data_IF_207737696603
#
_entry.id   IF_207737696603
#
_cell.length_a   1.000
_cell.length_b   1.000
_cell.length_c   1.000
_cell.angle_alpha   90.00
_cell.angle_beta   90.00
_cell.angle_gamma   90.00
#
_symmetry.space_group_name_H-M   'P 1'
#
loop_
_entity.id
_entity.type
_entity.pdbx_description
1 polymer ?
#
# COMPACT_ATOMS: atom_id res chain seq x y z
N UNK A 1 6.01 -4.10 -14.58
CA UNK A 1 5.23 -3.03 -14.88
C UNK A 1 4.43 -3.26 -13.80
N UNK A 2 3.38 -3.76 -13.25
CA UNK A 2 2.14 -3.30 -12.98
C UNK A 2 2.50 -3.74 -11.22
N UNK A 3 3.52 -4.74 -11.36
CA UNK A 3 3.60 -4.69 -9.90
C UNK A 3 4.26 -3.46 -9.10
N UNK A 4 4.99 -3.20 -9.72
CA UNK A 4 5.88 -1.81 -9.24
C UNK A 4 4.71 -0.72 -9.24
N UNK A 5 3.94 -0.85 -9.95
CA UNK A 5 3.06 0.71 -10.15
C UNK A 5 2.13 0.17 -8.48
N UNK A 6 1.63 -1.05 -8.26
CA UNK A 6 0.86 -1.15 -7.41
C UNK A 6 1.15 -1.14 -6.08
N UNK A 7 2.80 -1.34 -5.92
CA UNK A 7 3.50 -0.79 -4.59
C UNK A 7 3.61 -0.04 -4.46
N UNK A 8 4.14 0.91 -4.95
CA UNK A 8 4.18 2.58 -5.19
C UNK A 8 2.75 3.18 -4.86
N UNK A 9 1.75 2.72 -5.66
CA UNK A 9 0.46 3.50 -5.58
C UNK A 9 -0.27 3.56 -4.22
N UNK A 10 0.09 1.93 -3.78
CA UNK A 10 -0.82 1.42 -2.24
C UNK A 10 -0.02 1.84 -1.43
N UNK A 11 0.99 1.69 -1.24
CA UNK A 11 1.99 2.46 0.07
C UNK A 11 1.78 3.84 -0.03
N UNK A 12 1.83 4.68 -1.33
CA UNK A 12 1.77 6.45 -1.15
C UNK A 12 0.62 6.23 -0.39
N UNK A 13 -0.51 5.93 -1.15
CA UNK A 13 -2.62 6.12 -0.62
C UNK A 13 -1.95 6.29 1.13
N UNK A 14 -1.83 4.57 1.36
CA UNK A 14 -1.80 4.35 2.58
C UNK A 14 -1.08 5.26 4.05
N UNK A 15 0.53 5.66 3.67
CA UNK A 15 1.24 6.39 4.33
C UNK A 15 1.12 7.59 4.08
N UNK A 16 0.26 8.32 2.93
CA UNK A 16 -0.01 9.15 2.94
C UNK A 16 -1.34 9.33 3.44
N UNK A 17 -2.47 8.98 3.84
CA UNK A 17 -3.35 8.84 4.66
C UNK A 17 -3.11 9.43 5.79
N UNK A 18 -2.42 8.40 6.62
CA UNK A 18 -1.43 8.34 7.87
C UNK A 18 -0.86 9.54 8.20
N UNK A 19 -0.24 9.90 7.23
CA UNK A 19 0.66 11.51 7.36
C UNK A 19 -0.58 12.73 7.39
N UNK A 20 -1.32 12.51 6.72
CA UNK A 20 -2.43 13.62 6.08
C UNK A 20 -3.29 13.72 7.32
N UNK A 21 -3.40 12.62 8.13
CA UNK A 21 -4.09 12.01 9.47
C UNK A 21 -3.48 13.09 10.79
N UNK A 22 -2.01 13.11 10.57
CA UNK A 22 -1.23 13.21 11.55
C UNK A 22 -1.02 14.48 11.58
N UNK A 23 -0.60 15.26 10.49
CA UNK A 23 -0.28 16.53 10.46
C UNK A 23 -1.71 18.25 9.81
N UNK A 24 -2.80 17.44 10.57
CA UNK A 24 -3.84 18.00 10.29
C UNK A 24 -3.83 19.58 10.36
N UNK A 25 -4.19 20.27 8.75
CA UNK A 25 -4.02 21.41 8.90
C UNK A 25 -3.18 22.66 8.02
N UNK A 26 -1.89 21.64 7.55
CA UNK A 26 -0.87 22.05 6.63
C UNK A 26 -0.91 20.89 5.47
N UNK A 27 -1.87 21.03 4.62
CA UNK A 27 -2.01 20.22 3.10
C UNK A 27 -0.54 20.05 2.37
N UNK A 28 0.19 21.32 2.55
CA UNK A 28 1.16 21.17 1.71
C UNK A 28 2.42 20.33 2.34
N UNK A 29 2.57 20.68 3.78
CA UNK A 29 3.78 19.72 4.02
C UNK A 29 3.64 18.08 4.45
N UNK A 30 2.06 17.51 4.42
CA UNK A 30 1.55 16.30 4.49
C UNK A 30 1.53 16.31 3.22
N UNK A 31 1.50 16.36 1.53
CA UNK A 31 2.05 16.11 0.40
C UNK A 31 3.42 16.33 -0.04
N UNK A 32 4.01 16.88 0.74
CA UNK A 32 5.51 16.68 0.06
C UNK A 32 5.98 15.84 0.78
N UNK A 33 5.68 15.33 2.20
CA UNK A 33 6.15 14.16 2.82
C UNK A 33 5.82 12.89 2.02
N UNK A 34 4.33 12.80 1.97
CA UNK A 34 3.51 11.47 1.18
C UNK A 34 4.28 11.13 0.02
N UNK A 35 4.72 12.24 -0.70
CA UNK A 35 5.01 11.99 -2.23
C UNK A 35 6.46 11.51 -2.03
N UNK A 36 7.21 11.98 -1.08
CA UNK A 36 8.41 11.52 -0.97
C UNK A 36 8.85 10.15 -0.30
N UNK A 37 7.74 9.54 0.46
CA UNK A 37 7.56 8.38 0.92
C UNK A 37 6.97 7.19 -0.34
N UNK A 38 5.90 7.40 -1.21
CA UNK A 38 5.79 7.21 -2.03
C UNK A 38 6.32 6.65 -3.43
N UNK A 39 7.13 8.21 -3.89
CA UNK A 39 8.51 7.92 -4.71
C UNK A 39 9.38 6.87 -4.28
N UNK A 40 9.88 7.21 -2.83
CA UNK A 40 11.03 6.19 -2.43
C UNK A 40 10.45 4.40 -2.26
N UNK A 41 9.46 3.87 -2.29
CA UNK A 41 8.73 2.77 -2.32
C UNK A 41 8.52 2.48 -3.74
N UNK A 42 7.94 3.19 -4.68
CA UNK A 42 7.64 3.31 -6.36
C UNK A 42 9.15 2.68 -6.99
N UNK A 43 10.25 3.41 -6.30
CA UNK A 43 11.64 3.36 -7.04
C UNK A 43 12.09 2.21 -6.71
N UNK A 44 12.22 1.83 -5.03
CA UNK A 44 12.81 1.04 -4.82
C UNK A 44 11.99 -0.99 -5.20
N UNK A 45 10.77 -0.41 -5.16
CA UNK A 45 10.15 -1.91 -5.74
C UNK A 45 10.74 -2.11 -7.68
N UNK A 46 10.82 -0.87 -8.19
CA UNK A 46 11.13 -0.84 -9.46
C UNK A 46 12.26 -1.86 -9.98
N UNK A 47 13.41 -1.62 -9.14
CA UNK A 47 14.64 -1.56 -9.20
C UNK A 47 14.87 -2.95 -9.87
N UNK A 48 14.31 -4.08 -9.37
CA UNK A 48 14.85 -5.67 -9.58
C UNK A 48 14.27 -5.77 -10.83
N UNK A 49 13.28 -5.11 -11.63
CA UNK A 49 12.24 -5.15 -12.74
C UNK A 49 13.24 -5.06 -14.17
N UNK A 50 12.36 -3.41 -14.25
CA UNK A 50 13.74 -2.80 -15.11
C UNK A 50 13.72 -0.86 -14.80
N UNK A 51 14.00 -0.37 -15.65
CA UNK A 51 14.48 1.44 -15.70
C UNK A 51 12.93 1.74 -15.77
N UNK A 52 12.22 1.04 -16.67
CA UNK A 52 10.38 1.79 -17.05
C UNK A 52 9.71 1.51 -15.85
N UNK A 53 9.92 0.04 -14.86
CA UNK A 53 9.13 -0.46 -13.69
C UNK A 53 9.74 0.71 -12.73
N UNK A 54 10.66 1.46 -12.72
CA UNK A 54 11.34 1.78 -11.87
C UNK A 54 9.99 3.87 -11.63
N UNK A 55 10.23 3.58 -13.32
CA UNK A 55 9.64 5.21 -13.51
C UNK A 55 7.98 4.95 -13.45
N UNK A 56 7.74 4.04 -13.62
CA UNK A 56 6.22 3.76 -13.26
C UNK A 56 5.93 3.80 -11.81
N UNK A 57 6.64 3.11 -11.34
CA UNK A 57 6.58 2.68 -9.86
C UNK A 57 6.67 4.16 -9.14
N UNK A 58 7.20 5.44 -9.24
CA UNK A 58 7.83 6.64 -8.81
C UNK A 58 6.84 7.31 -9.36
N UNK A 59 6.54 7.22 -10.59
CA UNK A 59 5.49 8.43 -11.05
C UNK A 59 4.09 7.78 -9.82
N UNK A 60 3.27 6.09 -10.23
CA UNK A 60 2.25 5.96 -9.19
C UNK A 60 2.75 6.08 -7.68
N UNK A 61 3.67 6.36 -7.34
CA UNK A 61 3.75 6.51 -5.95
C UNK A 61 3.45 7.76 -5.49
N UNK A 62 4.30 8.80 -6.63
CA UNK A 62 3.78 10.26 -6.36
C UNK A 62 2.48 10.48 -6.29
N UNK A 63 1.92 9.88 -7.15
CA UNK A 63 0.32 10.34 -7.43
C UNK A 63 -0.28 9.50 -5.87
N UNK A 64 0.03 8.50 -5.93
CA UNK A 64 -0.95 7.55 -4.57
C UNK A 64 -0.04 8.89 -3.35
N UNK A 65 0.54 9.02 -3.33
CA UNK A 65 1.08 10.04 -2.13
C UNK A 65 0.40 11.34 -1.88
N UNK A 66 0.15 11.87 -3.05
CA UNK A 66 -0.82 12.58 -3.44
C UNK A 66 -2.04 12.76 -2.92
N UNK A 67 -2.66 11.69 -3.67
CA UNK A 67 -4.38 11.40 -3.32
C UNK A 67 -3.86 11.03 -2.00
N UNK A 68 -3.28 10.03 -1.32
CA UNK A 68 -3.29 9.78 0.08
C UNK A 68 -3.40 11.30 0.92
N UNK A 69 -2.37 12.22 1.38
CA UNK A 69 -2.19 12.98 1.90
C UNK A 69 -3.70 14.18 1.77
N UNK A 70 -4.65 14.03 0.62
CA UNK A 70 -5.93 14.31 0.33
C UNK A 70 -6.80 13.92 0.70
N UNK A 71 -6.32 12.52 0.92
CA UNK A 71 -7.99 10.98 1.73
C UNK A 71 -7.40 11.51 3.09
N UNK A 72 -6.44 12.23 3.55
CA UNK A 72 -6.31 12.06 4.97
C UNK A 72 -6.97 13.25 5.72
N UNK A 73 -6.54 14.49 5.28
CA UNK A 73 -7.09 15.66 5.69
C UNK A 73 -8.43 15.47 5.23
N UNK A 74 -9.08 15.04 4.49
CA UNK A 74 -10.64 15.21 4.51
C UNK A 74 -11.27 14.02 5.51
N UNK A 75 -10.92 12.97 5.96
CA UNK A 75 -11.52 12.08 6.41
C UNK A 75 -11.25 12.25 8.21
N UNK A 76 -10.12 13.07 8.16
CA UNK A 76 -10.17 13.82 9.26
C UNK A 76 -11.43 14.76 10.17
N UNK A 77 -11.99 14.88 9.65
CA UNK A 77 -13.28 16.17 9.91
C UNK A 77 -14.91 14.79 10.31
N UNK A 78 -14.34 13.31 10.14
CA UNK A 78 -15.26 13.04 10.09
C UNK A 78 -15.60 11.54 10.90
N UNK A 79 -14.08 10.18 10.22
CA UNK A 79 -13.52 9.19 11.42
C UNK A 79 -12.59 8.76 10.75
N UNK A 80 -11.89 8.94 11.11
CA UNK A 80 -10.14 8.82 10.82
C UNK A 80 -9.65 7.70 11.19
N UNK A 81 -10.74 6.85 12.61
CA UNK A 81 -9.81 5.36 12.65
C UNK A 81 -10.92 4.33 11.49
N UNK A 82 -12.11 4.55 10.90
CA UNK A 82 -12.61 3.80 10.40
C UNK A 82 -12.01 4.11 8.58
N UNK A 83 -11.31 4.67 8.59
CA UNK A 83 -11.01 4.97 7.02
C UNK A 83 -9.24 4.13 6.91
N UNK A 84 -8.84 4.42 7.37
CA UNK A 84 -7.64 4.17 7.97
C UNK A 84 -7.62 2.18 7.70
N UNK A 85 -8.19 1.50 9.30
CA UNK A 85 -9.23 0.50 8.73
C UNK A 85 -8.80 -0.10 7.69
N UNK A 86 -9.93 0.42 6.80
CA UNK A 86 -10.45 0.23 5.10
C UNK A 86 -9.49 0.04 4.52
N UNK A 87 -8.74 0.80 4.36
CA UNK A 87 -7.55 1.50 3.44
C UNK A 87 -6.25 0.22 3.86
N UNK A 88 -6.51 0.03 5.01
CA UNK A 88 -5.10 -1.11 5.24
C UNK A 88 -5.32 -2.47 4.84
N UNK A 89 -6.67 -2.54 4.58
CA UNK A 89 -7.23 -4.04 4.16
C UNK A 89 -7.06 -4.02 2.81
N UNK A 90 -7.77 -2.91 2.23
CA UNK A 90 -7.52 -3.39 0.86
C UNK A 90 -6.14 -3.06 0.69
N UNK A 91 -5.27 -2.54 1.01
CA UNK A 91 -3.60 -2.52 0.85
C UNK A 91 -2.87 -4.04 0.86
N UNK A 92 -3.33 -4.53 2.29
CA UNK A 92 -3.17 -5.85 2.27
C UNK A 92 -3.25 -6.78 1.34
N UNK A 93 -4.93 -7.01 1.23
CA UNK A 93 -5.07 -7.71 -0.02
C UNK A 93 -4.46 -7.40 -1.01
N UNK A 94 -4.52 -6.08 -1.77
CA UNK A 94 -4.01 -6.04 -2.80
C UNK A 94 -2.25 -6.60 -3.26
N UNK A 95 -1.68 -6.56 -1.64
CA UNK A 95 -0.49 -6.73 -1.49
C UNK A 95 0.09 -8.30 -1.54
N UNK A 96 -1.50 -9.18 -1.28
CA UNK A 96 -0.86 -10.45 -1.07
C UNK A 96 -1.33 -11.20 -2.64
N UNK A 97 -2.12 -10.37 -3.26
CA UNK A 97 -2.38 -10.88 -4.59
C UNK A 97 -1.53 -10.61 -5.49
N UNK A 98 -0.77 -9.32 -5.59
CA UNK A 98 1.12 -8.93 -6.08
C UNK A 98 1.87 -10.41 -5.40
N UNK A 99 2.10 -10.37 -4.60
CA UNK A 99 2.72 -11.70 -3.78
C UNK A 99 2.41 -12.69 -4.32
N UNK A 100 1.46 -13.39 -4.62
CA UNK A 100 1.07 -14.17 -5.42
C UNK A 100 1.44 -14.26 -6.86
N UNK A 101 1.10 -12.96 -7.62
CA UNK A 101 1.52 -13.17 -8.93
C UNK A 101 2.62 -12.98 -9.06
N UNK A 102 3.54 -12.64 -8.23
CA UNK A 102 5.13 -12.63 -8.01
C UNK A 102 5.80 -13.78 -8.03
N UNK A 103 5.01 -14.54 -7.29
CA UNK A 103 5.43 -16.12 -7.06
C UNK A 103 4.86 -17.48 -7.93
N UNK A 104 3.97 -16.56 -8.69
CA UNK A 104 3.29 -17.82 -10.09
C UNK A 104 4.72 -17.36 -11.13
N UNK A 105 5.10 -16.37 -11.73
CA UNK A 105 6.48 -15.59 -12.53
C UNK A 105 7.47 -16.31 -11.72
N UNK A 106 7.66 -16.34 -11.14
CA UNK A 106 9.21 -17.14 -10.48
C UNK A 106 9.56 -18.16 -10.39
N UNK A 107 8.02 -19.02 -10.31
CA UNK A 107 8.11 -20.80 -10.38
C UNK A 107 8.22 -21.06 -12.00
N UNK A 108 7.43 -20.09 -13.19
CA UNK A 108 7.77 -20.54 -14.24
C UNK A 108 9.01 -19.83 -14.37
N UNK A 109 9.91 -18.91 -13.75
CA UNK A 109 11.22 -18.94 -14.01
C UNK A 109 11.84 -19.41 -13.60
N UNK A 110 11.92 -20.46 -12.64
CA UNK A 110 12.44 -21.57 -12.22
C UNK A 110 13.45 -21.06 -11.13
N UNK A 111 13.18 -19.94 -10.37
CA UNK A 111 14.20 -19.43 -9.31
C UNK A 111 13.31 -19.65 -8.14
N UNK A 112 13.95 -20.77 -7.69
CA UNK A 112 13.58 -21.47 -5.89
C UNK A 112 13.78 -20.16 -5.18
N UNK A 113 13.09 -19.05 -4.21
CA UNK A 113 12.83 -18.29 -3.55
C UNK A 113 11.56 -17.85 -2.93
N UNK A 114 11.68 -17.97 -1.54
CA UNK A 114 10.35 -17.34 -0.43
C UNK A 114 9.19 -18.66 -0.64
N UNK A 115 9.54 -19.56 0.29
CA UNK A 115 8.29 -20.27 0.48
C UNK A 115 7.22 -20.00 1.71
N UNK A 116 5.81 -19.55 1.49
CA UNK A 116 5.20 -20.03 2.89
C UNK A 116 3.26 -19.39 1.98
N UNK A 117 3.39 -18.00 1.37
CA UNK A 117 2.29 -17.64 0.86
C UNK A 117 1.57 -18.53 -0.37
N UNK A 118 2.41 -19.27 -1.15
CA UNK A 118 2.08 -20.14 -2.05
C UNK A 118 1.04 -20.94 -2.47
N UNK A 119 0.20 -21.67 -1.06
CA UNK A 119 -0.47 -23.04 -1.24
C UNK A 119 -1.63 -22.71 -1.55
N UNK A 120 -1.91 -21.91 -0.86
CA UNK A 120 -3.44 -21.08 -1.12
C UNK A 120 -4.07 -19.45 -0.99
N UNK A 121 -4.01 -18.74 -1.97
CA UNK A 121 -3.84 -17.71 -1.68
C UNK A 121 -5.38 -17.20 -1.54
N UNK A 122 -6.23 -17.60 -1.68
CA UNK A 122 -7.57 -17.57 -0.91
C UNK A 122 -8.33 -17.49 0.20
N UNK A 123 -7.05 -18.38 0.79
CA UNK A 123 -7.24 -18.66 2.14
C UNK A 123 -6.53 -17.81 3.22
N UNK A 124 -5.23 -17.05 2.53
CA UNK A 124 -4.50 -16.05 3.14
C UNK A 124 -5.46 -14.42 3.37
N UNK A 125 -5.96 -14.35 1.97
CA UNK A 125 -7.29 -13.30 1.90
C UNK A 125 -8.44 -13.75 3.35
N UNK A 126 -9.01 -15.40 3.18
CA UNK A 126 -10.13 -15.55 3.87
C UNK A 126 -9.58 -14.80 5.24
N UNK A 127 -8.37 -15.23 5.83
CA UNK A 127 -7.35 -15.22 7.38
C UNK A 127 -7.42 -13.83 7.29
N UNK A 128 -7.03 -12.92 6.29
CA UNK A 128 -6.60 -11.83 7.04
C UNK A 128 -8.14 -10.30 7.29
N UNK A 129 -9.38 -11.28 6.11
CA UNK A 129 -10.73 -10.29 6.55
C UNK A 129 -10.73 -10.63 8.23
N UNK A 130 -10.97 -11.92 8.29
CA UNK A 130 -11.41 -12.33 9.52
C UNK A 130 -10.23 -12.15 10.53
N UNK A 131 -9.33 -11.81 10.29
CA UNK A 131 -7.93 -11.06 11.72
C UNK A 131 -8.73 -9.71 11.42
N UNK A 132 -9.23 -9.15 10.31
CA UNK A 132 -9.30 -7.32 10.85
C UNK A 132 -10.69 -7.53 11.14
N UNK A 133 -11.72 -7.87 11.06
CA UNK A 133 -12.96 -8.34 11.54
C UNK A 133 -12.92 -8.59 12.70
N UNK A 134 -12.05 -9.33 13.48
CA UNK A 134 -11.00 -9.06 15.06
C UNK A 134 -10.79 -8.31 15.68
N UNK A 135 -9.42 -7.31 14.52
CA UNK A 135 -9.43 -5.73 15.27
C UNK A 135 -10.39 -5.10 14.96
N UNK A 136 -11.74 -4.77 14.56
CA UNK A 136 -12.78 -4.57 14.31
C UNK A 136 -12.94 -3.39 15.83
N UNK A 137 -13.04 -4.15 16.89
CA UNK A 137 -12.97 -3.69 18.38
C UNK A 137 -11.89 -2.65 19.06
N UNK A 138 -11.09 -2.45 18.12
CA UNK A 138 -9.74 -1.91 18.88
C UNK A 138 -9.83 -0.57 18.08
N UNK A 139 -9.84 0.93 18.95
CA UNK A 139 -9.31 1.93 18.89
C UNK A 139 -8.09 2.33 18.62
N UNK A 140 -7.52 2.82 17.39
CA UNK A 140 -6.31 2.90 17.67
C UNK A 140 -5.53 4.22 17.63
N UNK A 141 -6.48 5.16 17.77
CA UNK A 141 -6.45 6.53 17.82
C UNK A 141 -6.96 6.81 18.99
N UNK A 142 -6.12 7.41 20.42
CA UNK A 142 -6.78 8.21 21.22
C UNK A 142 -6.24 9.75 21.18
#
# INVERSE_FOLDING_TARGET
>A
MIVAMTLGMMSGVLFGTVVGVILHGDLLVSTIISILIGLSIGFITGIPFSLFAVIDGSVSGLMGGMMGAMLGEMVTMSNPDTMLKILTLFTVMIFMLVSYETEKKLQEANKKGFFFISKYPYLSLFITIVFFFLLKNVEIIQ
#
